data_IF_305695672155
#
_entry.id   IF_305695672155
#
_cell.length_a   1.000
_cell.length_b   1.000
_cell.length_c   1.000
_cell.angle_alpha   90.00
_cell.angle_beta   90.00
_cell.angle_gamma   90.00
#
_symmetry.space_group_name_H-M   'P 1'
#
loop_
_entity.id
_entity.type
_entity.pdbx_description
1 polymer ?
#
# COMPACT_ATOMS: atom_id res chain seq x y z
N UNK A 1 -17.13 2.98 -14.28
CA UNK A 1 -15.98 4.25 -13.74
C UNK A 1 -14.83 3.78 -12.54
N UNK A 2 -15.98 3.87 -11.57
CA UNK A 2 -14.69 3.37 -9.92
C UNK A 2 -13.78 2.37 -10.34
N UNK A 3 -13.82 0.62 -10.85
CA UNK A 3 -12.13 0.69 -11.44
C UNK A 3 -11.39 1.05 -12.05
N UNK A 4 -11.62 2.04 -12.62
CA UNK A 4 -10.55 3.24 -13.31
C UNK A 4 -10.02 3.81 -12.65
N UNK A 5 -10.39 4.31 -11.37
CA UNK A 5 -10.40 5.16 -10.56
C UNK A 5 -9.36 4.46 -9.15
N UNK A 6 -9.52 3.33 -8.95
CA UNK A 6 -8.96 2.27 -8.73
C UNK A 6 -7.14 2.09 -9.19
N UNK A 7 -7.59 1.94 -10.58
CA UNK A 7 -6.78 1.97 -11.06
C UNK A 7 -5.45 2.55 -11.48
N UNK A 8 -6.00 3.94 -11.17
CA UNK A 8 -5.17 5.33 -11.50
C UNK A 8 -4.53 5.34 -10.02
N UNK A 9 -5.41 5.52 -9.24
CA UNK A 9 -4.68 5.57 -7.76
C UNK A 9 -3.66 4.46 -7.50
N UNK A 10 -3.63 2.93 -8.03
CA UNK A 10 -2.39 2.78 -7.97
C UNK A 10 -1.06 2.78 -8.89
N UNK A 11 -1.28 3.21 -10.12
CA UNK A 11 -0.17 4.15 -10.95
C UNK A 11 0.56 5.06 -9.98
N UNK A 12 -0.87 6.02 -9.50
CA UNK A 12 -0.09 7.42 -8.76
C UNK A 12 1.25 6.90 -7.68
N UNK A 13 0.36 6.06 -7.08
CA UNK A 13 1.09 5.40 -6.07
C UNK A 13 2.42 4.68 -6.13
N UNK A 14 2.56 3.99 -7.59
CA UNK A 14 4.15 3.69 -8.09
C UNK A 14 4.77 4.24 -8.35
N UNK A 15 4.21 5.38 -9.18
CA UNK A 15 4.80 6.42 -9.73
C UNK A 15 5.60 7.50 -8.17
N UNK A 16 5.11 6.78 -6.96
CA UNK A 16 5.25 8.28 -5.83
C UNK A 16 6.10 6.93 -4.99
N UNK A 17 5.93 5.76 -5.09
CA UNK A 17 7.12 4.92 -4.91
C UNK A 17 7.99 5.30 -5.32
N UNK A 18 8.44 5.56 -6.78
CA UNK A 18 9.41 5.31 -7.72
C UNK A 18 10.37 6.76 -7.32
N UNK A 19 9.47 7.89 -7.16
CA UNK A 19 10.19 9.16 -6.86
C UNK A 19 10.88 9.13 -5.57
N UNK A 20 10.01 8.77 -4.21
CA UNK A 20 10.60 8.29 -2.82
C UNK A 20 12.43 7.88 -3.14
N UNK A 21 11.81 6.43 -4.09
CA UNK A 21 13.37 5.61 -4.12
C UNK A 21 14.35 6.30 -5.15
N UNK A 22 13.82 7.23 -5.94
CA UNK A 22 15.24 8.14 -6.71
C UNK A 22 15.73 9.18 -5.84
N UNK A 23 14.82 9.48 -5.12
CA UNK A 23 15.40 11.00 -4.28
C UNK A 23 15.56 10.76 -2.79
N UNK A 24 15.34 9.35 -2.35
CA UNK A 24 15.48 8.81 -0.93
C UNK A 24 16.46 9.62 -0.12
N UNK A 25 17.64 10.22 -1.07
CA UNK A 25 18.78 10.50 -0.27
C UNK A 25 19.03 11.67 0.40
N UNK A 26 17.75 12.93 -0.24
CA UNK A 26 17.50 14.07 -0.28
C UNK A 26 16.67 14.80 0.79
N UNK A 27 16.23 13.69 1.29
CA UNK A 27 15.05 13.79 2.38
C UNK A 27 15.31 13.54 3.67
N UNK A 28 14.59 13.48 4.84
CA UNK A 28 15.09 13.20 6.19
C UNK A 28 14.42 11.98 6.08
N UNK A 29 14.70 11.32 7.22
CA UNK A 29 14.49 10.01 7.48
C UNK A 29 13.09 10.07 8.07
N UNK A 30 12.28 11.52 9.03
CA UNK A 30 10.69 11.07 9.00
C UNK A 30 9.92 11.38 8.01
N UNK A 31 10.16 12.36 6.88
CA UNK A 31 9.78 12.15 5.44
C UNK A 31 9.36 11.35 5.30
N UNK A 32 10.68 10.88 4.83
CA UNK A 32 10.84 9.38 3.99
C UNK A 32 9.65 7.94 4.76
N UNK A 33 9.78 7.76 5.82
CA UNK A 33 8.77 7.26 7.04
C UNK A 33 7.28 7.45 6.96
N UNK A 34 7.28 9.05 6.72
CA UNK A 34 5.58 8.89 6.63
C UNK A 34 5.15 9.28 4.91
N UNK A 35 5.77 9.47 4.54
CA UNK A 35 5.73 9.79 2.79
C UNK A 35 5.54 8.33 2.22
N UNK A 36 6.40 7.42 2.52
CA UNK A 36 6.45 6.03 2.19
C UNK A 36 5.03 5.02 2.66
N UNK A 37 5.35 5.04 3.87
CA UNK A 37 3.98 5.05 4.78
C UNK A 37 2.21 5.48 3.96
N UNK A 38 2.08 6.76 3.79
CA UNK A 38 1.01 7.47 2.88
C UNK A 38 0.67 6.89 1.38
N UNK A 39 2.38 6.55 0.70
CA UNK A 39 2.44 5.76 -0.83
C UNK A 39 1.59 4.39 -0.51
N UNK A 40 1.81 3.54 0.72
CA UNK A 40 1.91 2.19 0.80
C UNK A 40 0.12 2.00 1.48
N UNK A 41 -0.37 3.08 2.09
CA UNK A 41 -1.39 2.89 2.07
C UNK A 41 -2.82 3.51 0.90
N UNK A 42 -2.16 4.18 0.21
CA UNK A 42 -2.56 4.61 -0.93
C UNK A 42 -2.38 3.20 -2.18
N UNK A 43 -1.75 2.69 -2.12
CA UNK A 43 -1.47 1.25 -2.94
C UNK A 43 -2.20 0.48 -2.63
N UNK A 44 -2.30 0.10 -1.11
CA UNK A 44 -2.91 -0.79 -0.36
C UNK A 44 -4.66 -0.59 -0.71
N UNK A 45 -5.13 0.73 -0.52
CA UNK A 45 -6.42 1.22 -0.54
C UNK A 45 -7.20 0.65 -2.06
N UNK A 46 -6.30 0.93 -3.36
CA UNK A 46 -6.04 0.67 -4.42
C UNK A 46 -6.05 -0.60 -4.61
N UNK A 47 -5.62 -1.47 -4.54
CA UNK A 47 -5.47 -2.80 -4.33
C UNK A 47 -7.09 -3.32 -3.98
N UNK A 48 -7.21 -2.91 -2.64
CA UNK A 48 -8.54 -3.42 -1.88
C UNK A 48 -9.65 -2.79 -2.30
N UNK A 49 -9.27 -1.72 -2.99
CA UNK A 49 -10.73 -1.05 -4.07
C UNK A 49 -11.06 -1.60 -5.64
N UNK A 50 -9.98 -2.55 -6.20
CA UNK A 50 -9.97 -3.04 -7.16
C UNK A 50 -10.84 -4.76 -6.79
N UNK A 51 -10.31 -5.58 -5.82
CA UNK A 51 -10.59 -6.64 -6.00
C UNK A 51 -11.98 -6.56 -5.34
N UNK A 52 -12.19 -5.56 -4.93
CA UNK A 52 -13.77 -5.26 -3.90
C UNK A 52 -14.54 -4.63 -5.16
N UNK A 53 -14.33 -4.17 -5.91
CA UNK A 53 -14.99 -4.09 -7.08
C UNK A 53 -14.93 -5.44 -8.12
N UNK A 54 -14.05 -6.23 -8.35
CA UNK A 54 -14.29 -7.30 -8.83
C UNK A 54 -14.96 -8.95 -8.50
N UNK A 55 -14.91 -8.92 -7.00
CA UNK A 55 -15.81 -9.57 -6.52
C UNK A 55 -17.35 -9.19 -5.96
N UNK A 56 -18.23 -9.70 -6.89
CA UNK A 56 -19.56 -9.80 -6.58
C UNK A 56 -19.58 -10.61 -5.47
N UNK A 57 -20.12 -10.21 -4.31
CA UNK A 57 -20.51 -11.42 -3.39
C UNK A 57 -22.01 -11.79 -3.77
N UNK A 58 -22.30 -12.34 -4.62
CA UNK A 58 -23.17 -13.35 -5.20
C UNK A 58 -24.32 -14.29 -4.53
N UNK A 59 -23.44 -14.99 -3.32
CA UNK A 59 -23.58 -15.95 -2.58
C UNK A 59 -23.59 -15.55 -1.19
N UNK A 60 -24.98 -15.36 -0.21
CA UNK A 60 -24.77 -15.53 1.16
C UNK A 60 -23.58 -16.17 2.02
N UNK A 61 -23.13 -16.89 1.61
CA UNK A 61 -21.81 -17.83 1.74
C UNK A 61 -20.13 -17.05 2.07
N UNK A 62 -20.39 -16.38 1.17
CA UNK A 62 -19.44 -15.05 0.74
C UNK A 62 -19.10 -14.24 2.13
N UNK A 63 -20.13 -13.45 2.89
CA UNK A 63 -20.36 -13.02 3.78
C UNK A 63 -18.98 -12.19 4.17
N UNK A 64 -17.84 -14.00 4.88
CA UNK A 64 -17.36 -13.78 5.74
C UNK A 64 -16.19 -14.03 5.45
N UNK A 65 -16.33 -14.42 4.42
CA UNK A 65 -14.66 -14.93 3.45
C UNK A 65 -14.04 -13.70 2.81
N UNK A 66 -14.98 -12.45 2.09
CA UNK A 66 -14.50 -11.55 1.40
C UNK A 66 -13.74 -10.97 2.89
N UNK A 67 -14.49 -10.39 4.05
CA UNK A 67 -13.44 -9.45 4.84
C UNK A 67 -12.22 -10.12 5.12
N UNK A 68 -12.25 -11.58 5.10
CA UNK A 68 -10.89 -12.25 6.24
C UNK A 68 -10.36 -11.85 4.57
N UNK A 69 -10.42 -12.35 3.74
CA UNK A 69 -9.45 -12.50 2.15
C UNK A 69 -8.85 -11.07 2.38
N UNK A 70 -9.46 -10.29 2.56
CA UNK A 70 -9.56 -8.54 2.15
C UNK A 70 -7.63 -8.31 3.69
N UNK A 71 -8.46 -8.79 4.92
CA UNK A 71 -7.28 -8.47 5.50
C UNK A 71 -6.41 -9.29 5.51
N UNK A 72 -6.35 -10.67 5.03
CA UNK A 72 -5.19 -11.56 4.61
C UNK A 72 -4.46 -10.99 4.18
N UNK A 73 -4.79 -10.35 2.69
CA UNK A 73 -4.37 -9.50 1.33
C UNK A 73 -3.32 -8.11 2.09
N UNK A 74 -4.47 -7.43 3.04
CA UNK A 74 -3.72 -6.26 4.04
C UNK A 74 -2.85 -6.80 4.19
N UNK A 75 -2.68 -7.67 5.43
CA UNK A 75 -1.49 -7.99 6.37
C UNK A 75 -0.44 -8.73 5.52
N UNK A 76 -0.35 -9.45 4.44
CA UNK A 76 0.62 -9.79 3.64
C UNK A 76 1.51 -8.63 3.18
N UNK A 77 0.65 -7.33 2.75
CA UNK A 77 1.44 -6.37 1.75
C UNK A 77 2.20 -5.08 2.91
N UNK A 78 1.17 -5.30 4.48
CA UNK A 78 2.03 -4.36 5.21
C UNK A 78 2.80 -5.17 6.04
N UNK A 79 3.34 -6.22 6.01
CA UNK A 79 4.44 -6.99 6.41
C UNK A 79 5.71 -6.75 5.07
N UNK A 80 5.30 -6.87 3.98
CA UNK A 80 6.03 -6.93 2.82
C UNK A 80 6.74 -4.73 3.06
N UNK A 81 5.33 -4.11 2.97
CA UNK A 81 6.00 -2.74 3.60
C UNK A 81 7.13 -2.77 4.36
N UNK A 82 6.74 -3.02 5.82
CA UNK A 82 7.65 -2.97 6.71
C UNK A 82 8.94 -3.38 7.12
N UNK A 83 9.20 -4.97 6.40
CA UNK A 83 10.25 -5.77 6.12
C UNK A 83 10.93 -5.57 4.92
N UNK A 84 10.50 -5.23 3.75
CA UNK A 84 11.01 -4.89 2.64
C UNK A 84 11.07 -3.44 2.13
N UNK A 85 10.04 -3.18 2.39
CA UNK A 85 9.67 -1.30 1.72
C UNK A 85 10.83 -0.53 2.26
N UNK A 86 10.03 -0.14 4.12
CA UNK A 86 10.83 0.80 4.91
C UNK A 86 12.39 0.67 4.86
N UNK A 87 12.78 -0.61 5.24
CA UNK A 87 14.82 -0.65 5.34
C UNK A 87 15.26 -0.33 3.65
N UNK A 88 14.49 -0.25 2.97
CA UNK A 88 14.87 -0.44 1.23
C UNK A 88 15.29 1.53 1.21
N UNK A 89 13.95 2.15 1.72
CA UNK A 89 14.36 3.72 1.34
C UNK A 89 15.01 4.41 2.55
N UNK A 90 14.45 3.45 4.01
CA UNK A 90 15.51 4.24 4.90
C UNK A 90 15.83 2.65 5.52
N UNK A 91 17.52 2.52 5.46
CA UNK A 91 18.17 1.29 5.94
C UNK A 91 18.46 1.50 7.40
N UNK A 92 18.21 3.19 8.24
CA UNK A 92 18.42 3.39 9.52
C UNK A 92 17.46 4.10 10.13
N UNK A 93 16.74 3.32 10.08
CA UNK A 93 14.95 3.85 10.34
C UNK A 93 14.68 4.35 11.91
N UNK A 94 15.89 3.85 13.02
CA UNK A 94 15.51 3.80 14.40
C UNK A 94 16.04 5.68 14.15
N UNK A 95 14.64 6.32 14.68
CA UNK A 95 15.43 8.09 15.13
C UNK A 95 15.77 7.77 16.46
N UNK A 96 17.02 8.48 16.45
CA UNK A 96 17.60 8.65 17.96
C UNK A 96 16.59 10.11 18.23
N UNK A 97 16.12 9.59 19.49
CA UNK A 97 15.35 10.91 19.88
C UNK A 97 16.62 11.73 21.25
#
# INVERSE_FOLDING_TARGET
MARRIFRIVIVISIALAIYLFALKDNHTKSFLIVASSLTFLMFSFGIHGLIAHSLQPNSKGNLIVYPILMWALWAVLFLLFVFFVIPIYCPDFLIDF
#
